data_IF_646701779395
#
_entry.id   IF_646701779395
#
_cell.length_a   1.000
_cell.length_b   1.000
_cell.length_c   1.000
_cell.angle_alpha   90.00
_cell.angle_beta   90.00
_cell.angle_gamma   90.00
#
_symmetry.space_group_name_H-M   'P 1'
#
loop_
_entity.id
_entity.type
_entity.pdbx_description
1 polymer ?
#
# COMPACT_ATOMS: atom_id res chain seq x y z
N UNK A 1 -9.96 -1.52 -30.01
CA UNK A 1 -10.27 -2.77 -28.88
C UNK A 1 -8.78 -2.48 -28.01
N UNK A 2 -9.10 -2.15 -26.80
CA UNK A 2 -7.88 -2.08 -26.20
C UNK A 2 -7.17 -4.06 -25.74
N UNK A 3 -6.19 -3.67 -25.85
CA UNK A 3 -5.65 -5.27 -25.77
C UNK A 3 -6.18 -6.17 -24.53
N UNK A 4 -6.42 -7.23 -24.72
CA UNK A 4 -6.35 -7.95 -23.52
C UNK A 4 -5.73 -8.15 -22.39
N UNK A 5 -5.70 -7.59 -21.05
CA UNK A 5 -4.97 -7.75 -20.14
C UNK A 5 -4.53 -8.91 -19.92
N UNK A 6 -3.33 -9.34 -20.29
CA UNK A 6 -3.22 -11.05 -19.49
C UNK A 6 -2.92 -11.13 -17.92
N UNK A 7 -2.99 -10.12 -17.30
CA UNK A 7 -2.25 -10.03 -15.83
C UNK A 7 -3.02 -9.18 -14.95
N UNK A 8 -3.88 -9.12 -14.12
CA UNK A 8 -4.17 -7.82 -12.98
C UNK A 8 -3.03 -7.73 -12.33
N UNK A 9 -2.61 -5.94 -12.22
CA UNK A 9 -1.52 -5.95 -10.89
C UNK A 9 -1.98 -5.00 -9.99
N UNK A 10 -2.02 -5.44 -8.84
CA UNK A 10 -2.59 -4.29 -7.94
C UNK A 10 -1.34 -3.81 -6.81
N UNK A 11 -1.70 -2.64 -6.28
CA UNK A 11 -0.68 -2.05 -5.40
C UNK A 11 -1.40 -1.70 -3.82
N UNK A 12 -0.78 -1.87 -2.90
CA UNK A 12 -1.29 -2.35 -1.73
C UNK A 12 -0.65 -1.31 -0.55
N UNK A 13 -1.19 -0.14 -0.16
CA UNK A 13 -0.53 0.59 0.71
C UNK A 13 -0.59 0.13 2.29
N UNK A 14 0.64 -0.17 2.80
CA UNK A 14 0.73 -1.10 4.18
C UNK A 14 0.98 -0.36 4.77
N UNK A 15 -0.05 -0.14 6.23
CA UNK A 15 1.01 0.89 7.24
C UNK A 15 0.62 0.22 8.63
N UNK A 16 0.46 -1.23 8.66
CA UNK A 16 0.20 -1.63 9.46
C UNK A 16 -1.18 -1.67 10.58
N UNK A 17 -2.08 -0.69 10.06
CA UNK A 17 -3.63 -0.47 10.13
C UNK A 17 -4.17 -1.41 10.37
N UNK A 18 -5.02 -1.62 11.24
CA UNK A 18 -6.66 -2.58 11.01
C UNK A 18 -7.12 -2.38 9.73
N UNK A 19 -7.22 -0.99 9.11
CA UNK A 19 -8.14 -1.08 7.88
C UNK A 19 -6.79 -1.33 6.92
N UNK A 20 -5.44 -1.38 7.11
CA UNK A 20 -4.85 -1.45 6.10
C UNK A 20 -4.31 -3.21 5.93
N UNK A 21 -4.66 -4.09 6.96
CA UNK A 21 -4.76 -5.39 7.21
C UNK A 21 -6.02 -5.96 6.62
N UNK A 22 -7.01 -5.25 7.06
CA UNK A 22 -8.01 -5.66 6.02
C UNK A 22 -8.22 -5.26 4.48
N UNK A 23 -7.48 -4.55 4.17
CA UNK A 23 -7.10 -4.34 2.21
C UNK A 23 -6.47 -5.35 2.02
N UNK A 24 -5.00 -5.96 2.89
CA UNK A 24 -4.98 -6.97 2.44
C UNK A 24 -5.34 -8.38 2.26
N UNK A 25 -6.55 -8.87 3.21
CA UNK A 25 -7.31 -10.11 3.26
C UNK A 25 -8.17 -9.52 1.96
N UNK A 26 -8.64 -8.91 1.81
CA UNK A 26 -9.71 -8.40 0.51
C UNK A 26 -8.59 -9.07 -0.44
N UNK A 27 -7.49 -8.06 -0.65
CA UNK A 27 -6.91 -8.91 -1.60
C UNK A 27 -7.00 -10.06 -1.71
N UNK A 28 -6.78 -10.95 -0.94
CA UNK A 28 -5.95 -12.47 -0.92
C UNK A 28 -7.60 -13.03 -1.72
N UNK A 29 -8.76 -12.34 -1.24
CA UNK A 29 -9.92 -13.04 -2.07
C UNK A 29 -10.20 -12.65 -3.37
N UNK A 30 -9.53 -11.70 -3.73
CA UNK A 30 -9.52 -10.58 -5.08
C UNK A 30 -8.45 -10.99 -6.38
N UNK A 31 -7.52 -11.69 -5.55
CA UNK A 31 -5.97 -11.65 -5.89
C UNK A 31 -5.95 -13.39 -6.94
N UNK A 32 -7.30 -14.05 -6.22
CA UNK A 32 -7.45 -15.29 -7.48
C UNK A 32 -7.49 -15.05 -8.88
N UNK A 33 -7.51 -13.72 -9.17
CA UNK A 33 -7.47 -12.51 -10.58
C UNK A 33 -6.65 -11.88 -10.58
N UNK A 34 -5.32 -12.16 -9.37
CA UNK A 34 -4.19 -10.91 -9.86
C UNK A 34 -3.18 -11.90 -9.97
N UNK A 35 -2.02 -11.55 -10.48
CA UNK A 35 -0.50 -12.23 -11.07
C UNK A 35 0.28 -11.81 -10.24
N UNK A 36 -0.07 -10.57 -9.64
CA UNK A 36 0.77 -9.55 -9.23
C UNK A 36 0.38 -8.78 -8.45
N UNK A 37 0.90 -8.62 -6.83
CA UNK A 37 0.35 -8.17 -5.69
C UNK A 37 1.92 -7.13 -5.10
N UNK A 38 1.88 -5.87 -5.50
CA UNK A 38 2.73 -4.98 -4.91
C UNK A 38 2.42 -4.04 -3.42
N UNK A 39 2.96 -4.68 -2.50
CA UNK A 39 2.83 -4.15 -1.27
C UNK A 39 3.95 -3.06 -0.82
N UNK A 40 3.05 -1.97 -0.62
CA UNK A 40 4.15 -0.63 -0.16
C UNK A 40 4.00 -0.41 0.96
N UNK A 41 5.27 -0.20 2.00
CA UNK A 41 5.01 0.60 3.00
C UNK A 41 5.74 1.67 2.38
N UNK A 42 5.33 2.90 3.36
CA UNK A 42 5.96 3.97 3.35
C UNK A 42 6.07 5.05 4.81
N UNK A 43 7.71 5.13 5.03
CA UNK A 43 8.42 5.69 6.23
C UNK A 43 8.03 7.47 5.65
N UNK A 44 7.51 7.74 6.46
CA UNK A 44 7.00 9.16 6.14
C UNK A 44 8.15 10.09 6.42
N UNK A 45 8.70 11.06 5.19
CA UNK A 45 9.83 12.44 5.33
C UNK A 45 9.41 13.24 6.37
N UNK A 46 10.28 13.43 7.89
CA UNK A 46 9.80 14.16 8.66
C UNK A 46 10.99 15.36 8.47
N UNK A 47 12.08 15.49 7.36
CA UNK A 47 12.83 16.50 7.21
C UNK A 47 14.20 16.14 8.05
N UNK A 48 15.25 17.31 7.29
CA UNK A 48 16.28 16.75 8.00
C UNK A 48 16.84 17.06 9.38
N UNK A 49 15.68 17.29 10.00
CA UNK A 49 16.27 16.94 12.02
C UNK A 49 16.12 15.81 12.60
N UNK A 50 15.49 14.98 11.83
CA UNK A 50 15.02 13.60 11.99
C UNK A 50 15.88 12.40 11.47
N UNK A 51 16.53 12.71 10.43
CA UNK A 51 17.73 11.91 10.19
C UNK A 51 18.95 11.40 10.72
N UNK A 52 18.65 10.86 12.00
CA UNK A 52 19.81 10.06 12.48
C UNK A 52 20.13 8.25 11.69
N UNK A 53 21.46 8.25 12.12
CA UNK A 53 21.69 6.65 11.88
C UNK A 53 20.87 5.47 12.80
N UNK A 54 20.62 5.95 14.14
CA UNK A 54 20.25 5.18 14.84
C UNK A 54 18.23 5.08 14.42
N UNK A 55 17.58 6.20 14.22
CA UNK A 55 16.02 6.53 13.39
C UNK A 55 16.11 5.75 12.00
N UNK A 56 17.50 5.87 11.08
CA UNK A 56 16.98 5.49 9.90
C UNK A 56 17.13 3.49 10.04
N UNK A 57 17.94 2.85 10.76
CA UNK A 57 17.76 1.72 11.26
C UNK A 57 16.42 1.19 12.16
N UNK A 58 15.72 2.19 12.70
CA UNK A 58 14.32 1.63 13.34
C UNK A 58 13.75 2.02 11.96
N UNK A 59 13.50 2.98 11.05
CA UNK A 59 12.66 2.96 9.86
C UNK A 59 12.83 1.81 9.38
N UNK A 60 14.18 1.55 8.57
CA UNK A 60 14.52 0.22 7.98
C UNK A 60 13.89 -0.94 8.57
N UNK A 61 14.05 -1.30 10.11
CA UNK A 61 13.35 -2.12 10.78
C UNK A 61 11.95 -2.39 10.66
N UNK A 62 11.17 -1.00 11.08
CA UNK A 62 9.87 -1.55 11.24
C UNK A 62 9.79 -1.27 9.88
N UNK A 63 10.00 -0.93 8.55
CA UNK A 63 9.85 -1.20 7.33
C UNK A 63 9.59 -2.65 6.87
N UNK A 64 10.41 -3.15 6.94
CA UNK A 64 10.65 -5.00 6.87
C UNK A 64 9.60 -5.60 7.94
N UNK A 65 9.52 -5.55 9.00
CA UNK A 65 8.92 -5.91 10.28
C UNK A 65 6.78 -5.95 9.54
N UNK A 66 7.06 -4.61 8.79
CA UNK A 66 5.33 -4.09 8.02
C UNK A 66 5.01 -5.38 7.18
N UNK A 67 5.92 -5.12 6.09
CA UNK A 67 6.21 -6.52 4.48
C UNK A 67 5.98 -7.70 5.16
N UNK A 68 7.05 -8.25 5.96
CA UNK A 68 6.75 -9.32 6.65
C UNK A 68 5.83 -9.72 6.97
N UNK A 69 5.13 -8.89 7.96
CA UNK A 69 3.43 -9.03 8.18
C UNK A 69 2.40 -9.08 7.00
N UNK A 70 2.78 -8.17 6.24
CA UNK A 70 1.92 -8.31 4.78
C UNK A 70 2.00 -9.66 4.40
N UNK A 71 3.06 -9.70 3.71
CA UNK A 71 3.56 -11.23 3.00
C UNK A 71 2.59 -12.34 4.08
N UNK A 72 2.70 -12.51 5.23
CA UNK A 72 2.77 -13.75 6.29
C UNK A 72 0.55 -13.81 5.55
N UNK A 73 -0.06 -12.32 5.84
CA UNK A 73 -1.68 -12.18 5.52
C UNK A 73 -1.92 -12.58 4.08
N UNK A 74 -0.78 -12.68 2.56
CA UNK A 74 -1.44 -13.01 1.62
C UNK A 74 -0.43 -14.24 1.46
N UNK A 75 -0.25 -15.43 2.38
CA UNK A 75 0.58 -16.80 2.17
C UNK A 75 -0.22 -17.76 1.24
N UNK A 76 -1.76 -17.46 1.59
CA UNK A 76 -2.87 -18.35 1.14
C UNK A 76 -3.45 -18.12 -0.53
N UNK A 77 -2.42 -17.19 -1.07
CA UNK A 77 -2.63 -16.57 -2.50
C UNK A 77 -2.08 -17.34 -3.52
N UNK A 78 -2.29 -18.90 -3.93
CA UNK A 78 -1.68 -19.47 -5.35
C UNK A 78 -1.79 -18.86 -6.43
N UNK A 79 0.05 -18.79 -6.79
CA UNK A 79 -0.62 -18.48 -8.47
C UNK A 79 -0.66 -17.02 -8.24
N UNK A 80 -0.13 -16.10 -7.62
CA UNK A 80 0.37 -14.39 -7.00
C UNK A 80 1.71 -14.16 -6.71
N UNK A 81 2.25 -13.36 -7.69
CA UNK A 81 3.56 -13.26 -7.48
C UNK A 81 3.51 -11.50 -6.36
N UNK A 82 4.19 -11.51 -5.08
CA UNK A 82 4.30 -10.86 -4.16
C UNK A 82 5.58 -9.88 -4.27
N UNK A 83 5.51 -9.13 -4.61
CA UNK A 83 6.62 -7.61 -4.59
C UNK A 83 6.31 -7.11 -3.50
N UNK A 84 7.76 -6.62 -2.97
CA UNK A 84 8.00 -5.71 -1.33
C UNK A 84 8.46 -4.82 -1.73
N UNK A 85 8.09 -3.53 -1.58
CA UNK A 85 8.58 -2.34 -1.34
C UNK A 85 8.68 -1.26 -0.35
N UNK A 86 9.43 -1.20 0.39
CA UNK A 86 9.80 -0.36 1.39
C UNK A 86 10.41 1.37 0.51
N UNK A 87 9.49 2.32 0.95
CA UNK A 87 10.09 3.72 0.23
C UNK A 87 9.77 4.75 1.73
N UNK A 88 10.70 5.65 1.29
CA UNK A 88 10.90 6.84 2.03
C UNK A 88 10.31 8.26 1.81
N UNK A 89 9.39 8.98 2.12
CA UNK A 89 8.36 10.49 1.44
C UNK A 89 7.10 10.31 1.97
N UNK A 90 6.45 11.51 0.45
CA UNK A 90 5.10 11.17 1.02
C UNK A 90 4.33 10.18 0.72
N UNK A 91 3.55 9.86 1.63
CA UNK A 91 2.93 8.07 1.26
C UNK A 91 1.86 8.30 0.20
N UNK A 92 1.15 9.41 0.02
CA UNK A 92 0.39 9.40 -1.29
C UNK A 92 1.07 9.68 -2.64
N UNK A 93 2.11 10.16 -2.31
CA UNK A 93 2.60 10.94 -3.90
C UNK A 93 3.51 8.95 -4.19
N UNK A 94 4.12 8.63 -2.95
CA UNK A 94 4.63 7.33 -3.39
C UNK A 94 4.00 6.30 -3.96
N UNK A 95 2.89 6.16 -3.03
CA UNK A 95 1.45 5.05 -3.76
C UNK A 95 1.20 5.48 -4.82
N UNK A 96 1.17 6.32 -5.76
CA UNK A 96 0.77 7.04 -6.74
C UNK A 96 1.63 6.41 -7.88
N UNK A 97 3.13 7.47 -7.40
CA UNK A 97 4.51 6.87 -8.35
C UNK A 97 4.17 5.24 -8.75
N UNK A 98 4.25 4.50 -7.61
CA UNK A 98 4.60 3.08 -7.71
C UNK A 98 3.48 2.61 -8.83
N UNK A 99 2.13 3.41 -8.24
CA UNK A 99 0.79 2.99 -9.68
C UNK A 99 1.21 2.79 -11.00
N UNK A 100 1.89 4.15 -11.31
CA UNK A 100 1.71 4.47 -12.87
C UNK A 100 3.40 3.83 -13.12
N UNK A 101 4.17 2.95 -12.03
CA UNK A 101 5.25 2.42 -12.50
C UNK A 101 5.20 1.39 -13.02
N UNK A 102 4.41 0.22 -12.24
CA UNK A 102 4.29 -0.78 -12.50
C UNK A 102 2.71 -0.97 -13.53
N UNK A 103 2.51 0.00 -13.99
CA UNK A 103 0.66 -0.17 -14.60
C UNK A 103 -0.23 -0.60 -13.72
N UNK A 104 -0.94 -0.25 -12.64
CA UNK A 104 -1.41 -0.94 -11.87
C UNK A 104 -3.15 -0.41 -12.47
N UNK A 105 -3.33 -1.94 -11.59
CA UNK A 105 -5.05 -1.70 -12.23
C UNK A 105 -5.88 -1.03 -10.70
N UNK A 106 -5.38 -1.45 -9.94
CA UNK A 106 -5.90 -1.13 -8.65
C UNK A 106 -4.66 -0.99 -7.23
N UNK A 107 -5.57 0.23 -7.11
CA UNK A 107 -4.90 0.22 -5.44
C UNK A 107 -5.62 0.25 -4.80
N UNK A 108 -5.07 -0.15 -3.73
CA UNK A 108 -5.64 -0.32 -2.05
C UNK A 108 -5.28 -0.26 -1.11
N UNK A 109 -5.92 0.53 -0.39
CA UNK A 109 -5.91 1.44 0.81
C UNK A 109 -6.84 1.63 2.01
N UNK A 110 -6.03 1.40 3.09
CA UNK A 110 -6.60 1.39 4.61
C UNK A 110 -7.36 2.82 4.25
N UNK A 111 -8.33 2.98 5.27
CA UNK A 111 -9.42 4.14 5.47
C UNK A 111 -8.57 4.65 7.14
N UNK A 112 -7.95 5.91 6.81
CA UNK A 112 -7.75 5.85 8.58
C UNK A 112 -8.50 5.39 9.55
N UNK A 113 -8.47 4.81 10.81
CA UNK A 113 -9.36 4.17 12.07
C UNK A 113 -9.61 5.17 12.72
N UNK A 114 -10.44 4.41 13.47
CA UNK A 114 -11.63 5.51 15.03
C UNK A 114 -10.37 6.41 15.45
N UNK A 115 -9.20 6.21 16.04
CA UNK A 115 -7.91 6.69 17.11
C UNK A 115 -7.80 8.08 16.42
N UNK A 116 -7.95 8.14 15.07
CA UNK A 116 -7.32 9.80 14.71
C UNK A 116 -8.20 10.42 14.30
N UNK A 117 -8.69 11.55 15.50
CA UNK A 117 -9.36 12.90 15.74
C UNK A 117 -10.39 12.91 14.21
N UNK A 118 -11.77 12.08 14.50
CA UNK A 118 -13.11 11.76 13.82
C UNK A 118 -13.46 13.42 12.65
N UNK A 119 -13.06 13.86 12.22
CA UNK A 119 -13.26 14.86 11.09
C UNK A 119 -13.01 14.66 9.66
N UNK A 120 -12.17 13.72 9.24
CA UNK A 120 -12.24 13.39 7.93
C UNK A 120 -12.68 11.42 7.99
N UNK A 121 -13.39 11.28 6.93
CA UNK A 121 -14.07 10.24 6.66
C UNK A 121 -13.13 9.37 5.67
N UNK A 122 -12.67 9.82 4.90
CA UNK A 122 -11.95 8.95 4.34
C UNK A 122 -9.60 8.72 4.61
N UNK A 123 -9.76 9.98 5.39
CA UNK A 123 -8.15 9.93 5.91
C UNK A 123 -7.13 10.67 4.53
N UNK A 124 -6.10 11.57 5.00
CA UNK A 124 -5.29 11.86 4.06
C UNK A 124 -4.88 11.32 2.83
N UNK A 125 -4.21 10.52 2.81
CA UNK A 125 -3.20 9.58 2.21
C UNK A 125 -4.22 9.15 1.18
N UNK A 126 -5.71 8.38 1.81
CA UNK A 126 -6.91 7.09 0.43
C UNK A 126 -7.57 8.95 0.25
N UNK A 127 -7.58 10.14 0.50
CA UNK A 127 -8.15 11.71 -0.55
C UNK A 127 -7.22 11.61 -1.29
N UNK A 128 -5.86 11.69 -0.90
CA UNK A 128 -4.88 12.26 -2.21
C UNK A 128 -4.82 11.31 -3.04
N UNK A 129 -5.19 9.74 -2.94
CA UNK A 129 -4.59 8.60 -4.13
C UNK A 129 -6.01 8.51 -4.52
N UNK A 130 -6.88 8.88 -4.31
CA UNK A 130 -8.36 8.60 -4.49
C UNK A 130 -8.38 9.81 -6.41
N UNK A 131 -7.02 10.80 -5.76
CA UNK A 131 -7.85 12.26 -6.69
C UNK A 131 -6.90 12.02 -7.75
N UNK A 132 -5.60 11.15 -7.45
CA UNK A 132 -4.38 11.58 -8.62
C UNK A 132 -4.18 9.84 -8.55
N UNK A 133 -4.24 9.04 -8.60
CA UNK A 133 -3.68 7.58 -9.38
C UNK A 133 -4.16 7.70 -10.53
N UNK A 134 -3.73 6.88 -11.07
CA UNK A 134 -4.18 6.51 -12.57
C UNK A 134 -4.77 5.27 -12.90
N UNK A 135 -5.07 4.70 -12.16
CA UNK A 135 -5.81 3.34 -11.48
C UNK A 135 -6.61 3.37 -10.64
N UNK A 136 -7.84 2.35 -10.97
CA UNK A 136 -9.01 2.42 -9.70
C UNK A 136 -8.24 2.31 -8.53
N UNK A 137 -9.16 2.50 -7.16
CA UNK A 137 -8.79 3.19 -6.50
C UNK A 137 -9.92 2.38 -5.01
N UNK A 138 -9.43 1.21 -4.17
CA UNK A 138 -10.09 0.80 -3.51
C UNK A 138 -9.52 1.28 -2.04
N UNK A 139 -10.59 1.89 -1.18
CA UNK A 139 -10.65 2.51 0.35
C UNK A 139 -11.38 1.54 0.96
N UNK A 140 -10.50 0.51 2.18
CA UNK A 140 -11.30 -0.56 2.48
C UNK A 140 -11.36 0.24 4.45
N UNK A 141 -12.23 -0.13 5.08
CA UNK A 141 -13.17 0.27 6.39
C UNK A 141 -12.94 -0.83 7.32
#
# INVERSE_FOLDING_TARGET
>A
MPPARDALTFVVGFDGSDAARRGLAYVGELAAEARNVVVVTVTPDLGESSITSETLARDDFDAERLLDEAVALLADTDGTTIERRAATGDPARVLVDVTREVDADLLIVGRRGADFVARTLLGSVAQRVVEQASCDVLVVR
#
